data_IF_235330495219
#
_entry.id   IF_235330495219
#
_cell.length_a   1.000
_cell.length_b   1.000
_cell.length_c   1.000
_cell.angle_alpha   90.00
_cell.angle_beta   90.00
_cell.angle_gamma   90.00
#
_symmetry.space_group_name_H-M   'P 1'
#
loop_
_entity.id
_entity.type
_entity.pdbx_description
1 polymer ?
#
# COMPACT_ATOMS: atom_id res chain seq x y z
N UNK A 1 -7.83 44.49 -42.70
CA UNK A 1 -8.03 43.04 -42.53
C UNK A 1 -7.32 42.50 -41.73
N UNK A 2 -6.78 42.14 -40.60
CA UNK A 2 -5.74 41.63 -39.74
C UNK A 2 -6.34 40.14 -39.32
N UNK A 3 -6.16 39.02 -39.88
CA UNK A 3 -6.52 37.98 -39.01
C UNK A 3 -5.36 37.28 -37.91
N UNK A 4 -6.14 37.67 -36.96
CA UNK A 4 -5.66 37.17 -35.54
C UNK A 4 -5.70 35.71 -35.69
N UNK A 5 -4.39 35.17 -36.03
CA UNK A 5 -3.86 33.14 -35.42
C UNK A 5 -3.74 33.75 -34.29
N UNK A 6 -4.83 33.00 -33.23
CA UNK A 6 -4.88 32.55 -32.25
C UNK A 6 -4.08 31.20 -32.15
N UNK A 7 -2.80 31.19 -31.30
CA UNK A 7 -1.93 30.44 -30.93
C UNK A 7 -2.97 29.45 -29.91
N UNK A 8 -3.07 28.43 -30.07
CA UNK A 8 -3.55 27.39 -29.42
C UNK A 8 -2.55 26.26 -28.89
N UNK A 9 -1.97 26.92 -27.91
CA UNK A 9 -0.97 26.52 -27.00
C UNK A 9 -1.50 24.46 -26.52
N UNK A 10 -1.63 23.45 -27.29
CA UNK A 10 -1.73 22.61 -27.06
C UNK A 10 -0.95 21.87 -26.10
N UNK A 11 -1.04 22.07 -24.48
CA UNK A 11 -0.60 21.28 -23.16
C UNK A 11 0.38 20.01 -23.98
N UNK A 12 1.13 20.04 -24.23
CA UNK A 12 0.97 18.19 -24.45
C UNK A 12 1.11 17.30 -22.95
N UNK A 13 0.23 16.03 -22.71
CA UNK A 13 0.38 15.65 -21.41
C UNK A 13 2.15 15.38 -21.14
N UNK A 14 2.79 16.24 -20.18
CA UNK A 14 4.19 16.06 -19.90
C UNK A 14 4.42 14.64 -19.90
N UNK A 15 5.58 14.76 -20.77
CA UNK A 15 6.49 12.99 -20.84
C UNK A 15 6.66 12.50 -19.52
N UNK A 16 6.05 11.58 -18.98
CA UNK A 16 6.48 11.12 -17.75
C UNK A 16 7.82 10.45 -17.39
N UNK A 17 8.93 11.46 -17.28
CA UNK A 17 10.20 11.01 -16.67
C UNK A 17 10.25 9.95 -15.99
N UNK A 18 10.86 8.84 -16.88
CA UNK A 18 11.11 7.61 -16.12
C UNK A 18 12.48 8.27 -15.62
N UNK A 19 13.29 8.67 -16.12
CA UNK A 19 14.53 9.06 -14.61
C UNK A 19 13.93 9.44 -13.48
N UNK A 20 13.32 10.56 -13.65
CA UNK A 20 12.82 11.14 -12.37
C UNK A 20 12.03 9.86 -11.27
N UNK A 21 11.43 8.98 -12.34
CA UNK A 21 10.50 8.10 -11.44
C UNK A 21 11.78 7.06 -10.48
N UNK A 22 12.78 6.71 -11.46
CA UNK A 22 13.96 5.52 -11.10
C UNK A 22 14.94 6.21 -9.81
N UNK A 23 14.94 7.87 -10.23
CA UNK A 23 15.82 8.29 -8.77
C UNK A 23 14.80 8.39 -7.74
N UNK A 24 13.25 8.66 -7.88
CA UNK A 24 12.94 8.60 -6.62
C UNK A 24 12.23 7.46 -6.11
N UNK A 25 12.42 6.34 -6.67
CA UNK A 25 12.56 4.73 -6.30
C UNK A 25 13.65 4.74 -5.93
N UNK A 26 14.94 5.19 -5.79
CA UNK A 26 16.26 5.01 -5.12
C UNK A 26 16.17 5.28 -3.61
N UNK A 27 15.99 6.68 -3.65
CA UNK A 27 15.38 7.73 -2.52
C UNK A 27 14.88 7.06 -1.64
N UNK A 28 13.63 6.31 -2.08
CA UNK A 28 12.28 5.64 -0.93
C UNK A 28 13.07 4.31 -0.71
N UNK A 29 13.78 3.65 -1.46
CA UNK A 29 13.75 2.48 -0.67
C UNK A 29 15.15 2.74 0.17
N UNK A 30 16.08 3.34 -0.20
CA UNK A 30 17.00 4.21 0.82
C UNK A 30 16.25 4.04 1.97
N UNK A 31 15.64 5.10 2.06
CA UNK A 31 14.75 5.83 3.39
C UNK A 31 14.22 4.26 4.05
N UNK A 32 13.48 3.76 3.40
CA UNK A 32 12.84 2.62 4.06
C UNK A 32 14.02 0.95 4.49
N UNK A 33 14.67 0.95 4.03
CA UNK A 33 16.05 0.31 4.06
C UNK A 33 16.94 0.90 5.39
N UNK A 34 17.04 1.68 5.60
CA UNK A 34 17.63 3.07 6.81
C UNK A 34 16.68 2.57 8.48
N UNK A 35 15.49 1.83 8.32
CA UNK A 35 15.17 1.82 9.52
C UNK A 35 15.29 0.49 10.17
N UNK A 36 15.34 0.67 11.00
CA UNK A 36 16.42 -0.60 12.22
C UNK A 36 14.99 -1.36 12.69
N UNK A 37 15.65 -3.00 12.62
CA UNK A 37 14.75 -3.75 13.03
C UNK A 37 13.57 -3.49 14.17
N UNK A 38 14.03 -2.72 14.61
CA UNK A 38 13.28 -2.63 16.06
C UNK A 38 12.28 -1.38 15.52
N UNK A 39 12.40 -0.41 14.76
CA UNK A 39 11.73 0.28 13.82
C UNK A 39 10.79 -0.17 13.15
N UNK A 40 11.43 -1.53 12.68
CA UNK A 40 10.37 -2.29 11.45
C UNK A 40 9.49 -2.79 12.21
N UNK A 41 10.13 -3.99 13.54
CA UNK A 41 8.96 -4.85 14.15
C UNK A 41 7.85 -3.34 14.84
N UNK A 42 8.12 -2.54 15.60
CA UNK A 42 7.54 -1.41 15.99
C UNK A 42 5.99 -0.93 14.57
N UNK A 43 6.59 -0.93 13.75
CA UNK A 43 5.96 -0.29 12.36
C UNK A 43 4.87 -1.19 12.07
N UNK A 44 5.17 -2.35 11.91
CA UNK A 44 4.48 -4.20 11.81
C UNK A 44 3.16 -3.92 13.10
N UNK A 45 3.75 -3.93 13.58
CA UNK A 45 2.53 -3.86 15.01
C UNK A 45 1.54 -2.42 15.28
N UNK A 46 2.28 -1.30 14.34
CA UNK A 46 1.23 -0.48 14.80
C UNK A 46 0.11 -0.46 13.19
N UNK A 47 1.04 -1.09 12.58
CA UNK A 47 0.06 -1.34 11.28
C UNK A 47 -0.80 -2.15 11.44
N UNK A 48 -0.75 -3.32 12.11
CA UNK A 48 -1.62 -4.38 12.70
C UNK A 48 -3.02 -3.96 13.40
N UNK A 49 -2.23 -2.89 13.87
CA UNK A 49 -3.49 -2.27 15.06
C UNK A 49 -4.32 -1.74 14.26
N UNK A 50 -4.10 -0.45 13.39
CA UNK A 50 -4.79 0.34 12.73
C UNK A 50 -5.69 -0.78 11.71
N UNK A 51 -4.90 -1.86 11.04
CA UNK A 51 -5.64 -2.84 10.23
C UNK A 51 -7.10 -3.83 10.42
N UNK A 52 -6.83 -3.97 11.25
CA UNK A 52 -7.55 -4.66 12.54
C UNK A 52 -8.83 -3.32 12.28
N UNK A 53 -8.97 -2.64 12.81
CA UNK A 53 -10.02 -1.78 13.13
C UNK A 53 -10.75 -0.85 12.04
N UNK A 54 -9.55 -1.22 10.75
CA UNK A 54 -10.54 -0.66 9.59
C UNK A 54 -11.63 -1.16 8.87
N UNK A 55 -12.51 -0.32 8.73
CA UNK A 55 -13.83 -0.96 8.34
C UNK A 55 -13.78 -1.34 7.13
N UNK A 56 -12.84 -1.58 6.05
CA UNK A 56 -12.73 -2.05 4.90
C UNK A 56 -12.41 -3.16 5.28
N UNK A 57 -11.29 -3.68 5.86
CA UNK A 57 -10.63 -5.03 6.24
C UNK A 57 -11.83 -5.77 7.56
N UNK A 58 -12.46 -5.16 8.47
CA UNK A 58 -13.28 -5.71 9.11
C UNK A 58 -14.72 -6.38 8.04
N UNK A 59 -15.01 -5.96 7.14
CA UNK A 59 -16.01 -6.23 6.39
C UNK A 59 -15.37 -7.12 5.14
N UNK A 60 -14.20 -7.20 5.05
CA UNK A 60 -13.59 -7.96 3.89
C UNK A 60 -13.29 -9.54 4.88
N UNK A 61 -13.74 -10.54 3.96
CA UNK A 61 -13.80 -11.88 4.06
C UNK A 61 -12.19 -12.69 3.34
N UNK A 62 -12.14 -12.28 1.87
CA UNK A 62 -10.91 -12.18 1.36
C UNK A 62 -10.07 -11.20 1.46
N UNK A 63 -8.99 -11.44 1.94
CA UNK A 63 -7.88 -10.19 1.52
C UNK A 63 -6.49 -11.03 1.10
N UNK A 64 -6.23 -10.09 -0.10
CA UNK A 64 -4.68 -10.58 -0.72
C UNK A 64 -3.54 -9.84 -0.23
N UNK A 65 -2.54 -10.28 0.50
CA UNK A 65 -1.46 -9.48 1.34
C UNK A 65 -0.57 -10.14 -0.06
N UNK A 66 1.27 -9.67 0.80
CA UNK A 66 2.03 -9.58 0.26
C UNK A 66 2.95 -10.80 1.48
N UNK A 67 3.98 -11.01 0.58
CA UNK A 67 5.38 -11.14 1.93
C UNK A 67 6.25 -10.12 1.75
N UNK A 68 6.50 -9.17 3.17
CA UNK A 68 7.63 -8.35 2.68
C UNK A 68 9.25 -8.52 2.27
N UNK A 69 9.80 -8.32 1.66
CA UNK A 69 10.35 -7.96 1.01
C UNK A 69 11.44 -6.50 0.75
N UNK A 70 12.62 -6.68 0.95
CA UNK A 70 13.51 -5.42 0.99
C UNK A 70 13.24 -3.72 1.57
N UNK A 71 13.02 -4.33 3.05
CA UNK A 71 12.94 -3.05 3.92
C UNK A 71 10.77 -2.90 3.74
N UNK A 72 10.45 -3.30 2.92
CA UNK A 72 9.27 -3.53 3.20
C UNK A 72 8.20 -3.17 4.28
N UNK A 73 7.18 -2.45 5.04
CA UNK A 73 6.15 -3.10 5.97
C UNK A 73 5.73 -4.36 5.91
N UNK A 74 5.91 -4.99 7.19
CA UNK A 74 5.38 -6.27 7.40
C UNK A 74 3.91 -6.36 7.85
N UNK A 75 3.01 -7.27 6.76
CA UNK A 75 1.97 -7.60 7.35
C UNK A 75 1.90 -9.06 8.08
N UNK A 76 2.63 -9.74 8.38
CA UNK A 76 2.76 -11.13 8.44
C UNK A 76 1.94 -11.40 9.97
N UNK A 77 2.36 -10.33 10.93
CA UNK A 77 1.58 -10.42 12.22
C UNK A 77 -0.05 -9.89 12.40
N UNK A 78 -0.35 -9.37 10.83
CA UNK A 78 -1.93 -9.03 10.69
C UNK A 78 -2.44 -10.13 9.95
N UNK A 79 -1.55 -11.15 9.32
CA UNK A 79 -2.17 -12.34 8.22
C UNK A 79 -2.38 -13.35 9.34
N UNK A 80 -1.35 -13.65 10.34
CA UNK A 80 -1.93 -14.51 11.43
C UNK A 80 -2.89 -13.56 12.09
N UNK A 81 -3.40 -12.53 12.80
CA UNK A 81 -4.73 -12.19 13.11
C UNK A 81 -6.20 -12.05 12.48
N UNK A 82 -5.81 -11.79 11.18
CA UNK A 82 -7.14 -12.01 10.55
C UNK A 82 -7.30 -13.50 10.23
N UNK A 83 -6.28 -14.08 10.07
CA UNK A 83 -6.44 -15.65 9.88
C UNK A 83 -7.63 -16.42 10.94
N UNK A 84 -7.26 -15.60 12.13
CA UNK A 84 -7.71 -16.34 13.78
C UNK A 84 -9.23 -15.45 13.42
N UNK A 85 -9.40 -14.48 13.15
CA UNK A 85 -10.59 -13.43 12.87
C UNK A 85 -12.12 -14.32 11.70
N UNK A 86 -11.12 -15.34 11.08
CA UNK A 86 -12.21 -16.12 10.05
C UNK A 86 -11.78 -16.32 8.82
N UNK A 87 -10.97 -15.11 8.45
CA UNK A 87 -10.56 -14.02 7.41
C UNK A 87 -9.69 -15.71 6.34
N UNK A 88 -9.62 -14.99 5.00
CA UNK A 88 -9.39 -16.11 3.87
C UNK A 88 -8.10 -15.36 3.94
N UNK A 89 -6.72 -15.48 3.67
CA UNK A 89 -5.73 -15.06 3.52
C UNK A 89 -5.05 -15.54 1.73
N UNK A 90 -4.91 -14.92 1.40
CA UNK A 90 -3.92 -15.05 -0.16
C UNK A 90 -2.67 -14.58 -0.70
N UNK A 91 -1.68 -15.03 -0.95
CA UNK A 91 -0.24 -14.56 -1.38
C UNK A 91 -0.47 -14.34 -3.17
N UNK A 92 0.45 -13.28 -3.77
CA UNK A 92 -0.01 -13.33 -4.98
C UNK A 92 1.55 -14.20 -5.54
N UNK A 93 1.21 -14.37 -6.55
CA UNK A 93 1.95 -15.81 -7.48
C UNK A 93 2.10 -15.79 -8.55
N UNK A 94 3.06 -15.46 -9.71
CA UNK A 94 3.26 -15.41 -10.62
C UNK A 94 2.75 -15.73 -11.70
N UNK A 95 1.97 -15.56 -12.47
CA UNK A 95 1.25 -16.08 -13.62
C UNK A 95 1.65 -16.72 -14.48
N UNK A 96 1.77 -17.89 -14.63
CA UNK A 96 2.48 -18.87 -15.90
C UNK A 96 2.56 -19.00 -17.03
N UNK A 97 1.97 -18.30 -17.46
CA UNK A 97 1.72 -17.78 -19.12
C UNK A 97 1.46 -16.26 -19.23
N UNK A 98 0.80 -15.69 -18.74
CA UNK A 98 0.73 -14.17 -18.73
C UNK A 98 1.58 -12.95 -18.05
N UNK A 99 2.48 -12.46 -18.66
CA UNK A 99 3.74 -11.96 -18.40
C UNK A 99 3.52 -10.91 -17.76
N UNK A 100 4.13 -10.73 -16.24
CA UNK A 100 3.69 -9.57 -15.30
C UNK A 100 2.58 -9.90 -15.04
N UNK A 101 2.02 -10.73 -14.92
CA UNK A 101 0.44 -10.74 -14.18
C UNK A 101 0.73 -11.88 -12.78
N UNK A 102 -0.17 -11.54 -12.28
CA UNK A 102 -0.88 -12.05 -10.76
C UNK A 102 -1.69 -13.50 -10.82
N UNK A 103 -1.95 -13.99 -9.98
CA UNK A 103 -2.41 -14.89 -9.53
C UNK A 103 -2.82 -14.65 -7.91
N UNK A 104 -3.96 -14.88 -7.49
CA UNK A 104 -3.66 -15.26 -5.99
C UNK A 104 -4.39 -16.32 -5.38
N UNK A 105 -3.01 -16.93 -4.64
CA UNK A 105 -3.22 -18.55 -3.95
C UNK A 105 -3.74 -18.44 -2.46
N UNK A 106 -4.66 -19.20 -2.06
CA UNK A 106 -4.62 -19.24 -0.55
C UNK A 106 -3.54 -19.35 0.38
N UNK A 107 -3.44 -18.61 1.24
CA UNK A 107 -2.31 -19.10 1.81
C UNK A 107 -2.73 -18.75 3.58
N UNK A 108 -2.33 -20.32 4.24
CA UNK A 108 -2.89 -20.63 5.62
C UNK A 108 -1.12 -21.17 6.30
N UNK A 109 -1.29 -21.33 7.48
CA UNK A 109 -0.20 -21.08 8.46
C UNK A 109 1.06 -22.30 7.66
N UNK A 110 0.32 -23.50 7.24
CA UNK A 110 0.95 -24.94 6.70
C UNK A 110 1.82 -24.43 5.35
N UNK A 111 1.01 -23.71 4.44
CA UNK A 111 1.30 -23.59 3.29
C UNK A 111 2.81 -23.99 2.98
N UNK A 112 3.27 -24.86 1.73
CA UNK A 112 4.70 -25.03 1.33
C UNK A 112 4.56 -23.51 0.65
N UNK A 113 5.86 -23.22 0.66
CA UNK A 113 6.33 -22.04 0.00
C UNK A 113 7.50 -22.79 -0.69
N UNK A 114 7.75 -21.88 -2.11
CA UNK A 114 8.76 -22.38 -3.11
C UNK A 114 9.06 -21.03 -3.64
N UNK A 115 10.60 -20.80 -3.67
CA UNK A 115 11.59 -19.67 -4.62
C UNK A 115 10.69 -19.28 -6.09
N UNK A 116 10.17 -18.09 -6.13
CA UNK A 116 9.99 -17.77 -7.38
C UNK A 116 11.40 -17.54 -8.35
N UNK A 117 11.47 -17.24 -9.89
CA UNK A 117 12.19 -16.91 -10.21
C UNK A 117 12.87 -15.28 -9.74
N UNK A 118 12.58 -14.76 -8.78
CA UNK A 118 12.82 -13.57 -8.40
C UNK A 118 13.57 -13.89 -7.04
N UNK A 119 13.41 -14.78 -6.56
CA UNK A 119 13.98 -15.22 -5.53
C UNK A 119 12.60 -14.92 -4.14
N UNK A 120 11.85 -14.79 -4.67
CA UNK A 120 10.80 -14.69 -3.52
C UNK A 120 9.54 -15.59 -3.64
N UNK A 121 9.82 -16.26 -1.61
CA UNK A 121 8.77 -17.25 -1.66
C UNK A 121 7.24 -17.07 -2.26
N UNK A 122 6.69 -18.03 -2.95
CA UNK A 122 5.36 -18.01 -3.25
C UNK A 122 4.49 -19.24 -2.50
N UNK A 123 3.39 -19.48 -2.46
CA UNK A 123 2.58 -20.76 -2.24
C UNK A 123 2.27 -21.66 -3.20
N UNK A 124 2.95 -23.27 -3.15
CA UNK A 124 2.41 -24.09 -4.37
C UNK A 124 0.97 -23.95 -5.15
N UNK A 125 1.26 -23.89 -6.33
CA UNK A 125 -0.64 -23.86 -6.71
C UNK A 125 -1.13 -25.38 -6.47
N UNK A 126 -2.02 -25.40 -5.67
CA UNK A 126 -2.99 -26.71 -5.51
C UNK A 126 -4.44 -26.57 -6.45
N UNK A 127 -4.77 -27.36 -6.72
CA UNK A 127 -5.88 -27.59 -7.36
C UNK A 127 -7.16 -26.70 -6.07
N UNK A 128 -7.97 -25.64 -6.70
CA UNK A 128 -8.79 -25.45 -6.76
C UNK A 128 -8.40 -24.02 -4.79
N UNK A 129 -6.60 -23.75 -5.08
CA UNK A 129 -6.10 -23.01 -4.36
C UNK A 129 -6.53 -21.73 -4.95
N UNK A 130 -6.44 -21.16 -6.10
CA UNK A 130 -6.72 -19.97 -6.50
C UNK A 130 -8.17 -19.21 -6.17
N UNK A 131 -8.03 -17.93 -5.93
CA UNK A 131 -9.08 -17.32 -6.00
C UNK A 131 -9.10 -16.02 -7.42
N UNK A 132 -10.27 -15.89 -7.88
CA UNK A 132 -10.39 -15.27 -9.10
C UNK A 132 -10.05 -13.58 -8.40
N UNK A 133 -9.35 -12.92 -9.24
CA UNK A 133 -9.01 -11.15 -8.78
C UNK A 133 -10.14 -10.50 -8.85
N UNK A 134 -11.24 -10.49 -9.87
CA UNK A 134 -12.36 -9.86 -8.94
C UNK A 134 -12.87 -10.48 -7.55
N UNK A 135 -13.32 -11.96 -7.05
CA UNK A 135 -13.57 -12.66 -6.27
C UNK A 135 -12.61 -12.05 -4.71
N UNK A 136 -11.97 -11.09 -4.98
CA UNK A 136 -11.39 -10.81 -3.51
C UNK A 136 -11.88 -9.42 -3.14
N UNK A 137 -12.10 -9.40 -1.73
CA UNK A 137 -12.54 -8.32 -1.54
C UNK A 137 -11.52 -7.03 -0.97
N UNK A 138 -10.43 -7.36 -0.94
CA UNK A 138 -9.32 -6.51 -0.08
C UNK A 138 -7.86 -6.91 -0.76
N UNK A 139 -7.28 -5.90 -1.47
CA UNK A 139 -5.95 -6.27 -1.77
C UNK A 139 -4.84 -5.57 -1.21
N UNK A 140 -4.30 -6.22 0.29
CA UNK A 140 -3.11 -5.23 0.39
C UNK A 140 -1.89 -5.60 -0.14
N UNK A 141 -0.99 -4.24 -0.84
CA UNK A 141 -0.25 -3.95 -1.75
C UNK A 141 1.22 -3.30 -1.36
N UNK A 142 2.12 -3.76 -1.63
CA UNK A 142 3.35 -3.41 -1.65
C UNK A 142 3.51 -2.00 -2.40
N UNK A 143 4.43 -1.06 -2.19
CA UNK A 143 4.61 0.14 -2.64
C UNK A 143 6.31 0.41 -2.08
N UNK A 144 6.56 1.24 -3.42
CA UNK A 144 7.75 2.28 -2.61
C UNK A 144 7.66 3.38 -2.08
N UNK A 145 6.86 4.05 -2.81
CA UNK A 145 6.23 5.59 -2.48
C UNK A 145 4.29 5.70 -2.67
N UNK A 146 4.16 6.52 -2.57
CA UNK A 146 2.73 7.10 -2.47
C UNK A 146 2.40 8.50 -2.00
N UNK A 147 1.46 8.77 -2.41
CA UNK A 147 0.87 10.85 -2.23
C UNK A 147 -0.77 10.84 -2.17
N UNK A 148 -1.03 11.97 -1.39
CA UNK A 148 -2.45 11.99 -0.97
C UNK A 148 -3.35 11.73 -1.61
N UNK A 149 -3.34 12.35 -3.01
CA UNK A 149 -4.06 12.06 -4.33
C UNK A 149 -4.29 10.48 -4.67
N UNK A 150 -3.51 9.58 -4.12
CA UNK A 150 -3.86 7.80 -4.34
C UNK A 150 -2.73 7.74 -5.42
N UNK A 151 -1.98 8.40 -5.68
CA UNK A 151 -1.24 7.72 -6.69
C UNK A 151 0.20 6.84 -5.76
N UNK A 152 0.44 5.85 -6.94
CA UNK A 152 1.56 4.76 -5.87
C UNK A 152 2.98 4.80 -6.60
N UNK A 153 3.84 4.36 -6.30
CA UNK A 153 5.08 4.08 -7.15
C UNK A 153 5.84 2.47 -6.41
N UNK A 154 5.49 1.81 -7.71
CA UNK A 154 5.86 0.25 -7.41
C UNK A 154 7.74 0.36 -7.53
N UNK A 155 7.78 -1.25 -7.74
CA UNK A 155 9.21 -1.56 -8.30
C UNK A 155 9.35 -1.45 -9.49
N UNK A 156 8.58 -1.19 -10.71
CA UNK A 156 8.57 -1.05 -11.81
C UNK A 156 8.09 -2.44 -13.15
N UNK A 157 8.01 -3.55 -12.34
CA UNK A 157 7.66 -4.56 -13.08
C UNK A 157 5.93 -4.54 -13.33
N UNK A 158 5.19 -3.34 -12.85
CA UNK A 158 4.14 -3.33 -13.23
C UNK A 158 3.09 -4.76 -12.61
N UNK A 159 3.30 -5.47 -12.28
CA UNK A 159 2.59 -6.52 -11.61
C UNK A 159 1.42 -6.00 -11.13
N UNK A 160 0.97 -5.61 -10.54
CA UNK A 160 -0.52 -4.81 -9.74
C UNK A 160 -1.40 -4.44 -10.87
N UNK A 161 -0.62 -3.31 -11.62
CA UNK A 161 -0.68 -2.31 -12.56
C UNK A 161 -1.71 -3.09 -13.90
N UNK A 162 -0.74 -4.69 -14.18
CA UNK A 162 -1.20 -5.18 -15.28
C UNK A 162 -2.40 -6.08 -14.93
N UNK A 163 -2.55 -6.61 -13.94
CA UNK A 163 -3.39 -7.58 -12.97
C UNK A 163 -4.58 -6.87 -12.88
N UNK A 164 -4.61 -5.35 -12.05
CA UNK A 164 -6.15 -5.04 -12.06
C UNK A 164 -6.20 -3.71 -12.82
N UNK A 165 -5.58 -3.93 -14.06
CA UNK A 165 -5.64 -2.99 -15.08
C UNK A 165 -7.20 -2.56 -15.67
N UNK A 166 -8.21 -3.48 -15.50
CA UNK A 166 -9.73 -3.49 -14.98
C UNK A 166 -10.53 -2.39 -14.08
N UNK A 167 -10.04 -2.12 -12.95
CA UNK A 167 -10.22 -1.15 -12.21
C UNK A 167 -10.42 0.20 -12.82
N UNK A 168 -9.83 0.85 -13.75
CA UNK A 168 -9.47 2.14 -14.55
C UNK A 168 -10.59 2.14 -15.03
N UNK A 169 -11.37 0.99 -15.48
CA UNK A 169 -12.93 1.12 -16.38
C UNK A 169 -14.17 1.13 -14.86
N UNK A 170 -13.59 2.08 -13.97
CA UNK A 170 -15.20 2.37 -12.84
C UNK A 170 -14.88 0.79 -11.71
N UNK A 171 -14.68 -0.29 -11.56
CA UNK A 171 -14.48 -0.96 -10.60
C UNK A 171 -14.18 -0.49 -9.49
N UNK A 172 -15.30 -0.95 -8.43
CA UNK A 172 -15.13 -1.09 -7.15
C UNK A 172 -13.89 -2.08 -6.48
N UNK A 173 -14.37 -3.28 -6.63
CA UNK A 173 -13.88 -4.32 -6.34
C UNK A 173 -12.76 -4.80 -6.86
N UNK A 174 -11.52 -5.84 -6.48
CA UNK A 174 -11.28 -5.77 -5.09
C UNK A 174 -11.15 -3.95 -4.42
N UNK A 175 -10.86 -3.96 -3.09
CA UNK A 175 -10.57 -2.67 -3.01
C UNK A 175 -9.22 -2.43 -2.45
N UNK A 176 -8.57 -1.51 -3.56
CA UNK A 176 -6.77 -1.88 -3.13
C UNK A 176 -5.84 -0.96 -2.22
N UNK A 177 -5.23 -1.17 -1.30
CA UNK A 177 -5.18 -0.75 0.14
C UNK A 177 -3.21 -0.61 -0.10
N UNK A 178 -2.66 0.40 -0.51
CA UNK A 178 -0.97 0.00 0.12
C UNK A 178 -1.14 0.45 1.48
N UNK A 179 0.00 -0.82 1.46
CA UNK A 179 0.79 -0.44 3.18
C UNK A 179 2.10 -0.09 2.89
N UNK A 180 2.47 0.77 3.63
CA UNK A 180 4.25 1.71 4.15
C UNK A 180 4.15 2.08 5.25
N UNK A 181 5.59 2.16 5.46
CA UNK A 181 6.18 3.09 6.10
C UNK A 181 5.83 4.45 5.83
N UNK A 182 5.21 5.51 6.78
CA UNK A 182 5.37 6.42 6.67
C UNK A 182 6.66 7.35 5.85
N UNK A 183 7.40 6.90 5.96
CA UNK A 183 8.66 7.69 5.30
C UNK A 183 8.43 7.83 3.73
N UNK A 184 7.41 7.01 3.16
CA UNK A 184 7.39 6.59 1.72
C UNK A 184 6.61 7.47 1.47
N UNK A 185 5.84 8.09 2.49
CA UNK A 185 4.60 9.14 1.07
C UNK A 185 5.52 10.87 0.98
N UNK A 186 5.07 10.79 -0.09
CA UNK A 186 6.02 11.99 -0.73
C UNK A 186 4.50 13.23 -1.30
N UNK A 187 5.29 14.43 -1.48
CA UNK A 187 4.12 15.43 -2.00
C UNK A 187 3.22 15.36 -3.19
N UNK A 188 3.85 14.51 -4.05
CA UNK A 188 3.06 14.42 -5.58
C UNK A 188 4.18 13.51 -5.89
N UNK A 189 3.27 12.33 -6.63
CA UNK A 189 4.12 11.15 -8.09
C UNK A 189 3.83 11.85 -9.38
N UNK A 190 4.56 11.28 -9.98
CA UNK A 190 4.78 11.38 -11.36
C UNK A 190 3.72 9.96 -12.00
N UNK A 191 2.73 10.06 -11.99
CA UNK A 191 1.76 8.91 -12.51
C UNK A 191 1.63 9.12 -14.11
N UNK A 192 1.48 7.69 -14.50
CA UNK A 192 1.45 7.20 -15.50
C UNK A 192 -0.37 6.65 -16.01
N UNK A 193 -0.45 7.34 -17.40
CA UNK A 193 -2.12 6.52 -17.34
C UNK A 193 -2.10 4.89 -17.57
N UNK A 194 -1.60 4.52 -17.23
CA UNK A 194 -1.75 3.11 -17.41
C UNK A 194 -1.47 2.40 -15.60
N UNK A 195 -1.13 3.52 -14.33
CA UNK A 195 -1.31 3.34 -13.34
C UNK A 195 -2.68 2.99 -13.04
N UNK A 196 -2.66 2.43 -12.05
CA UNK A 196 -4.21 1.90 -10.91
C UNK A 196 -4.27 2.45 -9.78
N UNK A 197 -4.84 3.76 -9.36
CA UNK A 197 -4.79 4.53 -8.35
C UNK A 197 -5.40 3.62 -7.20
N UNK A 198 -5.05 3.83 -6.03
CA UNK A 198 -4.74 3.08 -4.69
C UNK A 198 -6.77 3.54 -4.44
N UNK A 199 -7.51 2.90 -3.33
CA UNK A 199 -8.30 3.02 -2.93
C UNK A 199 -8.14 3.76 -1.27
N UNK A 200 -6.72 3.23 -1.03
CA UNK A 200 -6.29 3.90 0.33
C UNK A 200 -5.26 3.64 0.52
N UNK A 201 -4.43 4.04 1.87
CA UNK A 201 -3.00 3.41 2.06
C UNK A 201 -3.24 3.60 3.71
N UNK A 202 -2.77 2.31 4.43
CA UNK A 202 -2.14 2.48 5.64
C UNK A 202 -0.84 2.43 5.85
N UNK A 203 -0.38 3.33 6.68
CA UNK A 203 0.94 3.27 7.17
C UNK A 203 1.13 2.75 8.78
N UNK A 204 2.36 2.92 9.15
CA UNK A 204 2.54 2.73 10.56
C UNK A 204 1.86 3.65 11.70
N UNK A 205 1.53 4.80 11.10
CA UNK A 205 1.39 6.34 11.55
C UNK A 205 -0.55 6.19 11.55
N UNK A 206 -0.69 6.31 9.92
CA UNK A 206 -1.83 7.11 9.52
C UNK A 206 -2.62 5.97 8.72
N UNK A 207 -3.81 6.11 8.29
CA UNK A 207 -4.50 5.68 7.29
C UNK A 207 -5.20 7.08 6.12
N UNK A 208 -5.20 6.66 5.01
CA UNK A 208 -5.26 7.40 4.54
C UNK A 208 -6.37 6.70 3.23
N UNK A 209 -7.71 7.76 2.78
CA UNK A 209 -8.32 7.32 2.37
C UNK A 209 -9.17 7.88 0.79
N UNK A 210 -8.80 7.47 -0.48
CA UNK A 210 -8.99 8.36 -1.61
C UNK A 210 -10.13 8.65 -2.09
N UNK A 211 -10.65 9.13 -2.42
CA UNK A 211 -12.04 9.28 -3.15
C UNK A 211 -12.13 9.58 -4.71
N UNK A 212 -12.26 8.88 -5.58
CA UNK A 212 -12.32 8.43 -6.97
C UNK A 212 -13.34 9.59 -7.83
N UNK A 213 -13.76 10.28 -6.83
CA UNK A 213 -14.82 10.98 -7.00
C UNK A 213 -14.28 12.23 -7.49
N UNK A 214 -13.29 12.99 -6.90
CA UNK A 214 -12.14 14.15 -6.51
C UNK A 214 -11.29 14.32 -8.05
N UNK A 215 -11.27 14.02 -8.82
CA UNK A 215 -10.21 14.27 -10.18
C UNK A 215 -10.03 15.42 -10.47
N UNK A 216 -10.99 16.19 -10.42
CA UNK A 216 -11.32 17.54 -10.73
C UNK A 216 -11.29 18.86 -9.46
N UNK A 217 -11.09 18.39 -8.53
CA UNK A 217 -10.92 19.61 -7.32
C UNK A 217 -9.30 19.04 -6.49
N UNK A 218 -8.80 20.08 -5.88
CA UNK A 218 -7.41 19.65 -5.47
C UNK A 218 -8.20 18.79 -4.00
N UNK A 219 -8.01 17.77 -3.72
CA UNK A 219 -8.72 17.12 -2.39
C UNK A 219 -7.36 17.20 -1.19
N UNK A 220 -8.46 17.81 -0.38
CA UNK A 220 -8.34 18.00 1.31
C UNK A 220 -8.55 16.77 1.38
N UNK A 221 -7.08 16.03 2.03
CA UNK A 221 -7.16 14.67 2.80
C UNK A 221 -8.04 14.55 4.23
N UNK A 222 -8.86 13.89 3.89
CA UNK A 222 -9.76 13.51 5.15
C UNK A 222 -8.96 12.66 5.45
N UNK A 223 -7.98 13.13 6.76
CA UNK A 223 -7.12 12.50 7.59
C UNK A 223 -7.83 12.01 8.75
N UNK A 224 -8.43 10.74 8.92
CA UNK A 224 -9.17 10.13 9.78
C UNK A 224 -8.48 10.61 11.22
N UNK A 225 -8.82 11.46 12.15
CA UNK A 225 -8.65 11.51 13.26
C UNK A 225 -8.88 10.67 14.58
N UNK A 226 -9.45 10.33 14.13
CA UNK A 226 -10.32 9.20 15.29
C UNK A 226 -9.46 7.79 15.56
N UNK A 227 -7.99 7.89 15.20
CA UNK A 227 -7.36 6.93 15.92
C UNK A 227 -6.16 7.68 16.59
N UNK A 228 -5.92 8.95 16.57
CA UNK A 228 -5.02 9.40 17.69
C UNK A 228 -4.80 8.57 19.18
N UNK A 229 -4.61 7.90 19.71
CA UNK A 229 -4.37 7.16 20.57
C UNK A 229 -3.60 8.22 21.52
N UNK A 230 -4.09 9.03 22.66
CA UNK A 230 -2.90 10.36 23.14
C UNK A 230 -2.53 9.35 24.14
N UNK A 231 -1.18 9.35 23.99
CA UNK A 231 -0.18 8.95 24.73
C UNK A 231 0.11 9.67 25.95
N UNK A 232 -0.55 9.59 26.95
CA UNK A 232 -0.26 10.32 28.02
C UNK A 232 1.13 10.06 28.57
N UNK A 233 1.85 11.03 28.97
CA UNK A 233 3.40 11.28 29.16
C UNK A 233 2.89 11.19 30.73
N UNK A 234 2.95 10.18 31.42
CA UNK A 234 3.40 10.38 33.22
C UNK A 234 4.34 11.21 33.29
N UNK A 235 4.45 12.55 33.31
CA UNK A 235 6.21 13.22 34.06
C UNK A 235 5.89 13.29 35.56
N UNK A 236 6.53 12.20 35.79
CA UNK A 236 6.40 11.66 37.85
C UNK A 236 7.35 13.27 37.91
N UNK A 237 6.81 14.32 38.53
CA UNK A 237 7.16 15.60 39.24
C UNK A 237 7.92 14.78 40.73
N UNK A 238 8.72 14.42 40.80
CA UNK A 238 9.10 14.82 42.14
C UNK A 238 9.64 15.87 42.32
N UNK A 239 8.17 16.16 44.02
CA UNK A 239 8.92 17.15 44.56
C UNK A 239 9.80 17.28 45.55
N UNK A 240 10.95 17.82 45.29
CA UNK A 240 11.84 18.13 46.46
C UNK A 240 11.61 18.58 47.56
N UNK A 241 10.97 18.20 49.14
CA UNK A 241 10.85 19.04 49.77
C UNK A 241 12.26 19.36 50.88
N UNK A 242 12.67 20.61 50.94
CA UNK A 242 13.32 21.48 51.18
C UNK A 242 13.25 21.23 52.71
N UNK A 243 13.75 20.59 53.69
CA UNK A 243 13.56 20.99 55.60
C UNK A 243 14.52 22.00 55.39
N UNK A 244 14.14 23.24 55.77
CA UNK A 244 15.42 23.84 57.02
C UNK A 244 14.83 23.72 58.33
N UNK A 245 15.85 23.26 59.62
CA UNK A 245 15.92 23.72 60.42
C UNK A 245 17.48 22.60 61.30
#
# INVERSE_FOLDING_TARGET
>A
MTHHHGDIDAEFPAVIDQASRRELRKSLRKSRRSLTLLQQKQASRALTRQLLKHPQVIRSRHIALYLANDGEIDPAIFAAEARRHGKVCYLPVLHPVLHNRLWFVRYDSEAELLLNQFGIPEPAIKRGSRRPVRALDLVLLPLVGFDVAGGRLGMGGGFYDRTFAFKRAGTYSPFLMGLAHECQKVESLPIASWDVPLDGVVTDRYSYRFDRASASSTPEPAVDRLFIGRYRTQGSARRFRSSRS
#
